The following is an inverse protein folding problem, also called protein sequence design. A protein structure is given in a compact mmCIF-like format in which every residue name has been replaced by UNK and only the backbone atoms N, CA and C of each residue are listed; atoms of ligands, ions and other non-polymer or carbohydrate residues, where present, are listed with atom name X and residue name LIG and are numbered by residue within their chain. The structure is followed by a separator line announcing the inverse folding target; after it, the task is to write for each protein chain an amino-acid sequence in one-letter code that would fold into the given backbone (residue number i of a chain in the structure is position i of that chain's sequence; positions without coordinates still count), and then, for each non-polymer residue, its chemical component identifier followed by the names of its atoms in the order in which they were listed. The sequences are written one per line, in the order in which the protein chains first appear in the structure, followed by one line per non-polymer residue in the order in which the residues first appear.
data_IF_403553715888
#
_entry.id   IF_403553715888
#
_cell.length_a   1.000
_cell.length_b   1.000
_cell.length_c   1.000
_cell.angle_alpha   90.00
_cell.angle_beta   90.00
_cell.angle_gamma   90.00
#
_symmetry.space_group_name_H-M   'P 1'
#
loop_
_entity.id
_entity.type
_entity.pdbx_description
1 polymer ?
#
# COMPACT_ATOMS: atom_id res chain seq x y z
N UNK A 1 10.22 7.70 9.21
CA UNK A 1 9.79 6.81 8.25
C UNK A 1 8.16 6.87 8.03
N UNK A 2 8.08 6.15 7.22
CA UNK A 2 6.33 5.99 6.62
C UNK A 2 5.33 5.84 7.64
N UNK A 3 5.95 5.65 8.83
CA UNK A 3 4.71 5.61 10.02
C UNK A 3 4.33 7.54 9.89
N UNK A 4 5.24 8.07 10.19
CA UNK A 4 5.20 9.54 9.86
C UNK A 4 4.27 10.52 8.82
N UNK A 5 4.80 10.18 7.68
CA UNK A 5 4.23 10.38 6.30
C UNK A 5 3.03 9.87 6.35
N UNK A 6 2.59 8.51 6.59
CA UNK A 6 1.24 8.72 6.51
C UNK A 6 0.21 9.00 7.50
N UNK A 7 0.80 8.73 9.02
CA UNK A 7 -0.10 9.73 10.24
C UNK A 7 -0.40 11.28 8.64
N UNK A 8 0.91 12.21 8.59
CA UNK A 8 0.60 13.48 7.99
C UNK A 8 -0.30 13.17 6.73
N UNK A 9 -0.43 12.58 5.84
CA UNK A 9 -0.90 12.42 4.60
C UNK A 9 -3.03 11.99 5.28
N UNK A 10 -2.76 11.20 5.78
CA UNK A 10 -4.46 10.94 6.37
C UNK A 10 -4.74 11.78 7.11
N UNK A 11 -3.95 12.52 7.61
CA UNK A 11 -4.87 13.76 8.89
C UNK A 11 -4.99 14.97 7.54
N UNK A 12 -4.04 15.19 7.18
CA UNK A 12 -3.84 16.32 5.86
C UNK A 12 -5.49 16.07 4.72
N UNK A 13 -5.76 14.73 4.24
CA UNK A 13 -6.89 14.80 3.75
C UNK A 13 -8.23 13.93 4.54
N UNK A 14 -8.06 14.21 5.86
CA UNK A 14 -9.21 13.95 6.96
C UNK A 14 -9.75 12.74 5.79
N UNK A 15 -8.79 11.27 6.23
CA UNK A 15 -9.15 9.65 5.62
C UNK A 15 -9.86 9.55 6.86
N UNK A 16 -11.15 8.51 6.43
CA UNK A 16 -11.42 7.92 7.18
C UNK A 16 -10.65 6.49 8.13
N UNK A 17 -9.71 6.88 8.36
CA UNK A 17 -8.70 5.42 9.04
C UNK A 17 -8.66 5.65 10.51
N UNK A 18 -8.60 4.40 11.06
CA UNK A 18 -8.32 4.02 12.35
C UNK A 18 -6.94 3.49 12.28
N UNK A 19 -5.82 4.25 12.91
CA UNK A 19 -4.73 3.32 13.20
C UNK A 19 -4.64 3.00 14.25
N UNK A 20 -4.10 1.60 14.27
CA UNK A 20 -4.25 0.42 15.45
C UNK A 20 -2.46 -0.18 15.72
N UNK A 21 -1.83 0.77 17.24
CA UNK A 21 -0.35 0.14 17.38
C UNK A 21 -0.83 -1.32 18.30
N UNK A 22 -0.64 -2.67 18.07
CA UNK A 22 -0.19 -3.38 18.85
C UNK A 22 0.79 -3.16 19.71
N UNK A 23 1.41 -2.93 20.92
CA UNK A 23 2.06 -2.18 21.25
C UNK A 23 2.31 -3.49 22.69
N UNK A 24 2.98 -4.69 22.10
CA UNK A 24 3.59 -6.19 22.75
C UNK A 24 5.12 -5.75 23.64
N UNK A 25 5.37 -4.46 23.59
CA UNK A 25 6.66 -4.51 24.29
C UNK A 25 7.88 -4.61 23.54
N UNK A 26 8.39 -4.95 22.73
CA UNK A 26 9.12 -5.54 22.21
C UNK A 26 9.34 -5.30 20.38
N UNK A 27 10.33 -5.13 20.27
CA UNK A 27 10.75 -5.15 18.74
C UNK A 27 12.00 -6.17 18.29
N UNK A 28 11.51 -7.58 18.16
CA UNK A 28 12.08 -8.48 18.48
C UNK A 28 12.35 -8.72 19.28
N UNK A 29 13.83 -8.41 20.19
CA UNK A 29 14.68 -9.10 21.49
C UNK A 29 14.77 -7.17 22.24
N UNK A 30 14.67 -6.32 21.22
CA UNK A 30 14.65 -4.71 21.81
C UNK A 30 13.66 -4.07 22.47
N UNK A 31 13.41 -3.89 23.49
CA UNK A 31 12.61 -3.82 24.58
C UNK A 31 12.16 -2.34 24.26
N UNK A 32 10.88 -1.51 24.53
CA UNK A 32 10.13 -0.27 23.51
C UNK A 32 11.05 0.88 24.34
N UNK A 33 11.64 0.79 25.70
CA UNK A 33 12.06 1.67 26.27
C UNK A 33 13.39 2.38 25.45
N UNK A 34 14.05 1.15 24.51
CA UNK A 34 15.44 1.00 23.78
C UNK A 34 15.05 1.91 22.49
N UNK A 35 13.98 1.79 22.07
CA UNK A 35 13.87 1.96 20.64
C UNK A 35 12.69 2.99 20.34
N UNK A 36 11.76 3.69 21.54
CA UNK A 36 11.19 4.87 21.15
C UNK A 36 11.28 5.55 22.54
N UNK A 37 11.98 7.30 22.41
CA UNK A 37 11.94 8.19 23.29
C UNK A 37 10.70 8.45 24.35
N UNK A 38 9.65 8.57 23.74
CA UNK A 38 8.22 8.48 24.07
C UNK A 38 7.48 7.51 25.21
N UNK A 39 6.63 7.70 26.50
CA UNK A 39 6.19 6.74 27.05
C UNK A 39 5.59 5.93 26.40
N UNK A 40 4.39 6.10 25.47
CA UNK A 40 3.45 5.69 24.25
C UNK A 40 3.87 5.89 22.74
N UNK A 41 3.89 5.51 22.04
CA UNK A 41 3.67 5.72 20.45
C UNK A 41 2.54 6.19 20.00
N UNK A 42 1.41 6.02 20.34
CA UNK A 42 0.29 7.01 19.98
C UNK A 42 0.65 8.52 20.43
N UNK A 43 1.08 8.98 21.13
CA UNK A 43 1.54 10.19 21.88
C UNK A 43 2.10 11.03 20.25
N UNK A 44 2.22 10.21 19.65
CA UNK A 44 2.97 11.18 18.14
C UNK A 44 1.52 11.15 17.49
N UNK A 45 0.74 10.92 17.49
CA UNK A 45 -0.45 11.49 16.96
C UNK A 45 -0.80 13.10 17.28
N UNK A 46 -0.77 13.57 18.07
CA UNK A 46 -0.33 14.75 18.68
C UNK A 46 -0.05 15.82 17.35
N UNK A 47 1.09 15.40 16.61
CA UNK A 47 2.47 16.09 16.18
C UNK A 47 1.56 16.36 14.62
N UNK A 48 0.63 15.18 14.33
CA UNK A 48 -0.64 15.50 13.00
C UNK A 48 -1.99 16.11 13.48
N UNK A 49 -2.58 16.45 14.51
CA UNK A 49 -3.65 16.66 14.94
C UNK A 49 -4.49 15.02 14.88
N UNK A 50 -4.21 14.80 15.17
CA UNK A 50 -5.05 13.39 15.17
C UNK A 50 -5.17 12.82 16.64
N UNK A 51 -6.28 12.49 17.12
CA UNK A 51 -6.83 12.21 18.40
C UNK A 51 -6.72 10.70 18.34
N UNK A 52 -6.25 10.72 19.60
CA UNK A 52 -5.87 9.04 20.07
C UNK A 52 -6.00 8.66 21.56
N UNK A 53 -6.17 7.32 21.53
CA UNK A 53 -6.18 6.46 22.62
C UNK A 53 -5.12 6.00 23.15
N UNK A 54 -4.64 5.82 24.50
CA UNK A 54 -3.98 4.35 25.05
C UNK A 54 -4.82 3.48 25.89
N UNK A 55 -4.57 2.43 25.11
CA UNK A 55 -5.87 1.39 25.89
C UNK A 55 -4.89 0.13 26.50
N UNK A 56 -5.94 -0.36 27.67
CA UNK A 56 -5.10 -1.49 28.06
C UNK A 56 -5.44 -2.54 26.82
N UNK A 57 -4.92 -3.32 26.07
CA UNK A 57 -5.12 -4.46 25.36
C UNK A 57 -5.35 -5.22 25.70
N UNK A 58 -5.37 -5.57 27.03
CA UNK A 58 -5.55 -7.21 27.81
C UNK A 58 -7.23 -6.93 28.53
N UNK A 59 -7.67 -6.15 27.98
CA UNK A 59 -9.56 -5.63 28.30
C UNK A 59 -10.18 -5.39 27.25
N UNK A 60 -10.71 -6.78 26.66
CA UNK A 60 -11.61 -7.02 25.64
C UNK A 60 -12.72 -5.57 25.47
N UNK A 61 -13.40 -5.24 26.64
CA UNK A 61 -14.43 -4.20 27.12
C UNK A 61 -13.85 -3.25 26.16
N UNK A 62 -12.77 -2.22 27.31
CA UNK A 62 -12.38 -1.27 26.61
C UNK A 62 -11.61 -0.92 25.56
N UNK A 63 -11.14 -2.23 24.57
CA UNK A 63 -10.76 -2.44 23.29
C UNK A 63 -12.22 -1.92 22.26
N UNK A 64 -12.92 -2.64 22.94
CA UNK A 64 -14.16 -3.01 22.26
C UNK A 64 -14.99 -1.31 22.17
N UNK A 65 -15.05 -0.76 23.08
CA UNK A 65 -15.32 0.56 23.47
C UNK A 65 -14.51 1.77 22.64
N UNK A 66 -13.02 1.70 23.06
CA UNK A 66 -12.09 2.55 21.88
C UNK A 66 -12.33 2.45 20.78
N UNK A 67 -12.08 1.10 19.80
CA UNK A 67 -12.72 0.92 18.30
C UNK A 67 -13.67 1.51 17.98
N UNK A 68 -15.28 1.37 18.69
CA UNK A 68 -16.25 1.78 18.37
C UNK A 68 -16.21 3.54 18.45
N UNK A 69 -16.08 4.28 19.57
CA UNK A 69 -15.25 5.88 19.77
C UNK A 69 -14.24 5.97 17.88
N UNK A 70 -13.77 5.46 17.81
CA UNK A 70 -12.12 5.94 16.66
C UNK A 70 -13.22 5.63 15.47
N UNK A 71 -13.57 4.71 15.35
CA UNK A 71 -14.92 4.45 14.31
C UNK A 71 -15.70 5.30 13.77
N UNK A 72 -16.32 5.72 15.36
CA UNK A 72 -17.07 6.98 14.37
C UNK A 72 -16.75 8.17 14.25
N UNK A 73 -15.66 8.64 15.29
CA UNK A 73 -14.63 9.84 14.71
C UNK A 73 -14.82 9.53 13.06
N UNK A 74 -14.00 8.37 12.52
CA UNK A 74 -13.02 8.40 11.47
C UNK A 74 -14.78 8.76 10.22
N UNK A 75 -15.69 7.88 10.70
CA UNK A 75 -16.81 7.87 9.92
C UNK A 75 -17.56 8.93 9.68
N UNK A 76 -17.98 10.22 10.73
CA UNK A 76 -18.03 11.71 11.04
C UNK A 76 -17.41 12.23 9.90
N UNK A 77 -16.32 11.54 9.18
CA UNK A 77 -15.64 13.09 8.35
C UNK A 77 -14.75 13.54 9.29
N UNK A 78 -14.34 13.69 10.50
CA UNK A 78 -13.45 14.15 11.58
C UNK A 78 -11.71 14.11 10.68
N UNK A 79 -11.31 13.26 10.56
CA UNK A 79 -10.44 12.56 9.83
C UNK A 79 -9.55 11.15 10.63
N UNK A 80 -8.50 10.83 10.87
CA UNK A 80 -8.10 9.66 11.33
C UNK A 80 -7.94 9.51 12.69
N UNK A 81 -7.98 8.66 12.91
CA UNK A 81 -8.07 7.99 14.55
C UNK A 81 -7.15 7.43 14.73
N UNK A 82 -5.98 7.54 16.21
CA UNK A 82 -4.99 6.41 16.61
C UNK A 82 -4.84 5.87 17.85
N UNK A 83 -5.11 4.70 17.72
CA UNK A 83 -5.09 3.55 19.16
C UNK A 83 -4.13 2.95 19.12
N UNK A 84 -3.63 3.06 20.82
CA UNK A 84 -2.46 1.97 21.18
C UNK A 84 -2.99 1.17 22.04
N UNK A 85 -2.81 -0.05 21.41
CA UNK A 85 -3.20 -1.23 22.77
C UNK A 85 -2.14 -1.84 22.91
N UNK A 86 -1.59 -1.53 24.70
CA UNK A 86 -0.95 -2.28 25.17
C UNK A 86 -0.82 -3.74 25.19
N UNK A 87 -0.29 -4.58 24.84
CA UNK A 87 -0.60 -5.85 24.77
C UNK A 87 0.75 -6.79 25.13
N UNK A 88 0.94 -8.31 25.27
CA UNK A 88 2.29 -9.15 25.49
C UNK A 88 2.18 -9.94 24.68
N UNK A 89 3.18 -10.23 24.11
CA UNK A 89 3.60 -11.45 22.68
C UNK A 89 4.26 -12.31 23.79
N UNK A 90 3.43 -13.66 23.70
CA UNK A 90 3.35 -14.70 24.48
C UNK A 90 4.47 -15.67 24.23
N UNK A 91 4.73 -15.49 22.98
CA UNK A 91 6.04 -16.40 22.13
C UNK A 91 6.78 -15.36 22.07
N UNK A 92 8.04 -16.11 21.20
CA UNK A 92 9.48 -15.79 20.94
C UNK A 92 8.93 -14.83 19.45
N UNK A 93 10.22 -14.32 19.12
CA UNK A 93 9.79 -13.45 17.89
C UNK A 93 9.43 -14.44 17.06
N UNK A 94 10.70 -15.51 16.56
CA UNK A 94 10.46 -16.84 16.10
C UNK A 94 10.30 -17.70 16.95
N UNK A 95 10.36 -19.21 16.34
CA UNK A 95 10.17 -20.77 17.06
C UNK A 95 11.66 -20.80 17.41
N UNK A 96 12.75 -20.76 17.27
CA UNK A 96 14.03 -20.43 17.71
C UNK A 96 14.31 -19.33 19.26
N UNK A 97 13.47 -18.69 19.08
CA UNK A 97 13.53 -17.25 19.86
C UNK A 97 13.88 -17.83 21.26
N UNK A 98 15.41 -18.02 22.67
CA UNK A 98 14.65 -18.20 23.69
C UNK A 98 14.49 -17.69 24.68
N UNK A 99 13.82 -15.97 24.16
CA UNK A 99 13.80 -15.49 25.18
C UNK A 99 14.34 -14.71 26.10
N UNK A 100 15.70 -14.86 26.11
CA UNK A 100 16.77 -14.68 27.61
C UNK A 100 16.83 -12.84 27.70
N UNK A 101 15.64 -12.18 26.85
CA UNK A 101 15.44 -10.65 27.05
C UNK A 101 14.28 -10.00 27.80
N UNK A 102 13.75 -11.26 28.53
CA UNK A 102 12.48 -11.37 29.78
C UNK A 102 12.93 -12.04 30.51
N UNK A 103 12.59 -11.56 31.82
CA UNK A 103 12.29 -12.11 32.77
C UNK A 103 11.12 -13.40 33.17
N UNK A 104 11.40 -14.71 34.05
CA UNK A 104 10.25 -14.75 33.89
C UNK A 104 8.79 -14.46 34.91
N UNK A 105 9.48 -13.38 35.61
CA UNK A 105 8.04 -12.41 36.59
C UNK A 105 7.41 -11.97 35.53
N UNK A 106 8.02 -11.11 34.83
CA UNK A 106 7.38 -10.25 33.79
C UNK A 106 6.51 -11.15 32.52
N UNK A 107 6.93 -12.68 32.20
CA UNK A 107 5.78 -12.87 31.29
C UNK A 107 4.80 -13.78 32.00
N UNK A 108 5.04 -14.01 33.57
CA UNK A 108 4.09 -14.74 34.44
C UNK A 108 2.55 -13.10 34.70
N UNK A 109 3.43 -11.95 35.09
CA UNK A 109 2.28 -11.02 35.63
C UNK A 109 1.29 -10.90 34.30
N UNK A 110 2.35 -10.54 33.33
CA UNK A 110 1.28 -10.50 31.79
C UNK A 110 0.54 -11.78 31.74
N UNK A 111 0.80 -13.11 31.96
CA UNK A 111 -0.21 -14.13 31.96
C UNK A 111 -1.05 -14.06 32.43
N UNK A 112 -1.03 -13.72 33.82
CA UNK A 112 -2.42 -13.65 34.79
C UNK A 112 -3.22 -12.98 34.44
N UNK A 113 -3.06 -11.58 33.49
CA UNK A 113 -3.78 -10.98 32.52
C UNK A 113 -3.93 -11.11 31.26
N UNK A 114 -4.46 -12.41 30.93
CA UNK A 114 -4.41 -13.26 29.40
C UNK A 114 -6.56 -12.80 29.40
N UNK A 115 -6.61 -11.83 28.21
CA UNK A 115 -7.84 -11.90 27.87
C UNK A 115 -8.85 -12.59 27.61
N UNK A 116 -8.44 -14.30 27.20
CA UNK A 116 -9.33 -15.23 26.77
C UNK A 116 -9.65 -15.65 28.37
N UNK A 117 -8.71 -16.26 29.14
CA UNK A 117 -9.82 -16.84 30.20
C UNK A 117 -10.51 -15.78 31.39
N UNK A 118 -9.72 -14.85 31.44
CA UNK A 118 -10.30 -13.50 32.11
C UNK A 118 -11.53 -12.63 31.87
N UNK A 119 -11.86 -13.00 30.06
CA UNK A 119 -13.11 -12.37 29.45
C UNK A 119 -13.91 -13.46 29.47
N UNK A 120 -13.85 -15.07 29.63
CA UNK A 120 -14.49 -15.77 29.99
C UNK A 120 -15.62 -15.96 31.34
N UNK A 121 -14.13 -16.16 32.68
CA UNK A 121 -14.63 -15.87 33.89
C UNK A 121 -15.40 -14.72 34.36
N UNK A 122 -15.38 -13.59 33.29
CA UNK A 122 -16.47 -12.56 33.60
C UNK A 122 -17.80 -12.63 32.84
N UNK A 123 -17.62 -13.53 31.83
CA UNK A 123 -19.20 -13.68 30.88
C UNK A 123 -19.86 -14.66 31.86
N UNK A 124 -19.33 -15.95 32.60
CA UNK A 124 -20.06 -16.70 33.45
C UNK A 124 -20.35 -15.93 35.22
N UNK A 125 -19.26 -14.66 35.37
CA UNK A 125 -19.92 -14.26 36.41
C UNK A 125 -20.78 -13.60 36.66
N UNK A 126 -21.24 -12.66 35.23
CA UNK A 126 -21.95 -11.70 35.21
C UNK A 126 -23.18 -12.58 34.65
N UNK A 127 -23.33 -13.63 34.40
CA UNK A 127 -24.32 -14.82 34.02
C UNK A 127 -24.76 -14.55 32.38
N UNK A 128 -23.79 -13.97 31.45
CA UNK A 128 -23.96 -14.21 29.98
C UNK A 128 -23.95 -15.59 29.43
N UNK A 129 -23.13 -15.93 30.03
CA UNK A 129 -22.64 -17.16 29.51
C UNK A 129 -22.24 -18.56 31.03
N UNK A 130 -22.62 -20.15 30.44
CA UNK A 130 -22.34 -21.03 31.49
C UNK A 130 -21.04 -21.72 30.90
N UNK A 131 -20.08 -22.12 32.02
CA UNK A 131 -19.08 -22.62 31.90
C UNK A 131 -19.17 -23.70 30.59
N UNK A 132 -20.01 -24.78 30.56
CA UNK A 132 -20.29 -25.40 29.45
C UNK A 132 -20.07 -24.76 28.01
N UNK A 133 -21.00 -23.36 28.19
CA UNK A 133 -21.13 -22.69 26.66
C UNK A 133 -19.52 -22.76 26.29
N UNK A 134 -18.94 -21.92 27.30
CA UNK A 134 -17.02 -21.55 27.47
C UNK A 134 -16.79 -22.53 26.85
N UNK A 135 -16.85 -23.77 27.49
CA UNK A 135 -16.27 -25.36 26.77
C UNK A 135 -16.44 -25.67 25.31
N UNK A 136 -18.03 -25.39 25.02
CA UNK A 136 -18.22 -25.59 24.06
C UNK A 136 -17.58 -24.64 22.81
N UNK A 137 -17.42 -23.46 23.01
CA UNK A 137 -17.15 -22.55 22.18
C UNK A 137 -15.46 -22.82 21.89
N UNK A 138 -14.49 -23.46 22.94
CA UNK A 138 -13.23 -23.55 22.86
C UNK A 138 -13.22 -25.26 21.97
N UNK A 139 -13.90 -26.05 22.21
CA UNK A 139 -13.91 -27.22 21.99
C UNK A 139 -14.07 -27.42 20.29
N UNK A 140 -14.99 -26.60 19.85
CA UNK A 140 -15.43 -25.72 18.50
C UNK A 140 -13.83 -25.26 17.60
N UNK A 141 -13.35 -24.26 18.47
CA UNK A 141 -12.52 -23.83 17.62
C UNK A 141 -11.20 -24.56 17.99
N UNK A 142 -11.10 -25.65 18.93
CA UNK A 142 -9.61 -26.43 18.64
C UNK A 142 -10.25 -27.42 17.88
N UNK A 143 -11.45 -28.11 17.23
CA UNK A 143 -12.08 -28.59 16.29
C UNK A 143 -12.09 -28.25 15.11
N UNK A 144 -11.76 -26.77 14.50
CA UNK A 144 -12.02 -25.99 13.12
C UNK A 144 -10.82 -26.04 12.89
N UNK A 145 -9.24 -25.44 14.10
CA UNK A 145 -8.24 -25.60 13.87
C UNK A 145 -7.30 -26.86 13.46
N UNK A 146 -8.23 -27.98 14.00
CA UNK A 146 -7.41 -29.47 13.31
C UNK A 146 -7.73 -29.56 11.96
N UNK A 147 -9.04 -29.55 11.85
CA UNK A 147 -9.54 -29.61 10.72
C UNK A 147 -8.18 -28.86 9.10
N UNK A 148 -8.58 -27.44 9.88
CA UNK A 148 -7.07 -27.05 8.78
C UNK A 148 -5.95 -27.27 8.85
N UNK A 149 -5.20 -28.07 9.83
CA UNK A 149 -4.07 -28.58 10.14
C UNK A 149 -4.12 -29.41 9.17
N UNK A 150 -5.28 -30.39 9.22
CA UNK A 150 -4.90 -31.89 8.70
C UNK A 150 -5.42 -31.39 7.47
N UNK A 151 -5.76 -30.11 6.85
CA UNK A 151 -5.41 -29.58 5.57
C UNK A 151 -4.34 -29.34 4.73
N UNK A 152 -4.08 -28.66 5.73
CA UNK A 152 -2.69 -28.47 5.60
C UNK A 152 -1.62 -29.47 5.04
N UNK A 153 -1.67 -30.76 5.86
CA UNK A 153 -0.58 -31.74 5.95
C UNK A 153 -1.10 -32.37 4.87
N UNK A 154 -1.95 -33.01 4.70
CA UNK A 154 -2.53 -33.55 3.60
C UNK A 154 -2.29 -32.65 1.83
N UNK A 155 -2.37 -31.55 1.86
CA UNK A 155 -1.89 -30.94 0.65
C UNK A 155 -1.02 -31.43 0.23
N UNK A 156 -0.97 -31.38 -1.40
CA UNK A 156 0.44 -31.51 -1.82
C UNK A 156 1.12 -30.39 -1.71
N UNK A 157 2.34 -30.61 -2.03
CA UNK A 157 3.01 -28.93 -2.35
C UNK A 157 3.20 -28.61 -3.64
N UNK A 158 3.00 -27.18 -4.32
CA UNK A 158 2.93 -26.63 -5.31
C UNK A 158 3.67 -27.65 -6.34
N UNK A 159 3.13 -27.56 -7.80
CA UNK A 159 4.46 -28.44 -8.97
C UNK A 159 5.07 -26.74 -8.79
N UNK A 160 6.53 -27.41 -9.84
CA UNK A 160 7.33 -26.45 -10.22
C UNK A 160 6.24 -25.29 -11.05
N UNK A 161 5.98 -26.12 -12.01
CA UNK A 161 5.26 -25.26 -13.15
C UNK A 161 4.47 -23.97 -12.40
N UNK A 162 3.95 -23.96 -11.53
CA UNK A 162 3.20 -22.79 -10.54
C UNK A 162 4.06 -21.84 -10.37
N UNK A 163 5.64 -21.84 -10.09
CA UNK A 163 6.70 -20.93 -9.89
C UNK A 163 6.56 -19.56 -10.53
N UNK A 164 6.17 -19.40 -11.28
CA UNK A 164 6.04 -18.77 -12.59
C UNK A 164 4.51 -17.98 -12.10
N UNK A 165 3.01 -18.65 -12.05
CA UNK A 165 1.79 -18.21 -12.45
C UNK A 165 1.41 -17.10 -11.82
N UNK A 166 1.85 -16.61 -10.56
CA UNK A 166 1.47 -15.44 -9.74
C UNK A 166 2.28 -14.44 -10.33
N UNK A 167 3.15 -14.04 -10.34
CA UNK A 167 3.84 -13.29 -10.64
C UNK A 167 3.55 -12.26 -11.13
N UNK A 168 2.95 -12.24 -12.44
CA UNK A 168 2.20 -11.32 -13.06
C UNK A 168 0.90 -11.82 -13.37
N UNK A 169 0.04 -10.54 -13.66
CA UNK A 169 -1.27 -10.88 -14.07
C UNK A 169 -1.83 -11.00 -15.33
N UNK A 170 -2.67 -11.82 -15.96
CA UNK A 170 -3.04 -12.32 -17.38
C UNK A 170 -2.84 -10.93 -18.02
N UNK A 171 -1.88 -11.11 -19.34
CA UNK A 171 -2.73 -9.35 -20.25
C UNK A 171 -4.13 -9.46 -20.71
N UNK A 172 -4.55 -8.25 -20.88
CA UNK A 172 -5.78 -8.30 -21.24
C UNK A 172 -5.77 -7.82 -22.94
N UNK A 173 -4.50 -8.12 -23.32
CA UNK A 173 -3.82 -7.44 -25.11
C UNK A 173 -4.84 -8.65 -25.20
N UNK A 174 -5.06 -8.64 -26.37
CA UNK A 174 -5.86 -10.04 -27.72
C UNK A 174 -4.97 -9.65 -28.56
N UNK A 175 -4.53 -10.86 -29.64
CA UNK A 175 -3.96 -10.89 -31.06
C UNK A 175 -4.08 -9.81 -31.91
N UNK A 176 -5.58 -9.23 -31.98
CA UNK A 176 -6.30 -8.11 -32.42
C UNK A 176 -5.54 -6.69 -31.95
N UNK A 177 -5.96 -6.58 -30.80
CA UNK A 177 -5.20 -5.34 -30.18
C UNK A 177 -3.75 -5.34 -30.49
N UNK A 178 -3.00 -6.33 -30.47
CA UNK A 178 -1.66 -5.89 -31.18
C UNK A 178 -1.35 -6.25 -32.87
N UNK A 179 -2.47 -6.42 -33.50
CA UNK A 179 -2.69 -5.97 -34.91
C UNK A 179 -2.56 -4.97 -35.56
N UNK A 180 -4.30 -4.27 -34.68
CA UNK A 180 -4.21 -2.87 -34.81
C UNK A 180 -3.36 -1.83 -33.78
N UNK A 181 -2.55 -2.36 -33.04
CA UNK A 181 -1.59 -1.17 -33.21
C UNK A 181 -0.44 -1.14 -33.69
N UNK A 182 -0.09 -2.57 -34.50
CA UNK A 182 1.30 -2.68 -35.66
C UNK A 182 0.39 -1.69 -36.99
N UNK A 183 -0.26 -1.83 -37.37
CA UNK A 183 -1.05 -0.66 -38.20
C UNK A 183 -1.16 0.64 -37.72
N UNK A 184 -1.42 0.74 -36.75
CA UNK A 184 -1.11 2.60 -36.10
C UNK A 184 -0.17 2.89 -36.52
N UNK A 185 1.11 2.35 -35.55
CA UNK A 185 2.34 2.29 -35.63
C UNK A 185 2.95 2.73 -37.44
N UNK A 186 2.58 2.03 -38.14
CA UNK A 186 3.01 1.68 -39.37
C UNK A 186 2.27 3.53 -40.38
N UNK A 187 0.69 3.37 -39.73
CA UNK A 187 0.29 5.01 -40.50
C UNK A 187 1.27 6.12 -39.60
N UNK A 188 1.14 6.15 -38.25
CA UNK A 188 2.52 7.31 -38.19
C UNK A 188 3.73 7.22 -38.42
N UNK A 189 4.39 6.85 -38.62
CA UNK A 189 5.98 6.64 -38.84
C UNK A 189 5.35 7.03 -40.56
N UNK A 190 4.70 6.53 -41.68
CA UNK A 190 4.43 6.98 -42.62
C UNK A 190 3.76 8.51 -42.85
N UNK A 191 3.41 9.48 -41.29
CA UNK A 191 2.50 10.83 -41.85
C UNK A 191 0.97 10.34 -42.23
N UNK A 192 0.38 9.61 -41.72
CA UNK A 192 -0.68 9.09 -42.75
C UNK A 192 -1.93 10.39 -41.68
N UNK A 193 -3.23 10.37 -42.34
CA UNK A 193 -4.19 11.08 -42.12
C UNK A 193 -4.74 11.30 -40.49
N UNK A 194 -4.93 12.15 -39.86
CA UNK A 194 -5.05 12.55 -38.47
C UNK A 194 -4.02 12.73 -37.53
N UNK A 195 -2.45 12.27 -38.42
CA UNK A 195 -1.51 12.20 -37.27
C UNK A 195 -1.03 13.63 -37.34
N UNK A 196 -0.80 14.17 -35.89
CA UNK A 196 -0.40 15.28 -35.35
C UNK A 196 1.00 15.32 -34.72
N UNK A 197 1.02 16.59 -35.09
CA UNK A 197 2.47 16.33 -34.08
C UNK A 197 2.50 16.86 -32.74
N UNK A 198 2.87 16.42 -31.66
CA UNK A 198 2.73 16.70 -30.02
C UNK A 198 4.37 16.96 -29.74
N UNK A 199 4.21 17.56 -28.13
CA UNK A 199 5.31 17.41 -27.29
C UNK A 199 5.32 16.18 -26.87
N UNK A 200 6.07 15.63 -25.81
CA UNK A 200 6.09 14.65 -25.28
C UNK A 200 5.28 14.87 -24.03
N UNK A 201 5.52 15.67 -23.55
CA UNK A 201 4.56 16.12 -21.74
C UNK A 201 2.97 16.59 -22.30
N UNK A 202 2.84 16.69 -23.75
CA UNK A 202 1.24 16.51 -24.03
C UNK A 202 1.02 15.26 -24.46
N UNK A 203 1.21 14.46 -25.12
CA UNK A 203 1.35 13.18 -24.94
C UNK A 203 0.82 12.44 -24.15
N UNK A 204 1.60 12.95 -22.87
CA UNK A 204 1.40 12.16 -21.46
C UNK A 204 -0.10 12.36 -21.01
N UNK A 205 -0.41 14.23 -21.33
CA UNK A 205 -1.34 14.79 -20.83
C UNK A 205 -2.67 14.09 -21.24
N UNK A 206 -2.54 13.73 -22.24
CA UNK A 206 -3.77 13.38 -23.36
C UNK A 206 -4.23 11.89 -22.91
N UNK A 207 -2.73 11.04 -22.92
CA UNK A 207 -3.31 10.03 -21.99
C UNK A 207 -3.72 9.79 -21.30
N UNK A 208 -3.47 10.16 -19.88
CA UNK A 208 -3.88 10.68 -18.16
C UNK A 208 -5.41 11.06 -18.67
N UNK A 209 -5.75 11.85 -19.21
CA UNK A 209 -7.00 12.62 -19.50
C UNK A 209 -7.94 11.85 -20.04
N UNK A 210 -7.45 11.02 -21.68
CA UNK A 210 -8.14 10.07 -22.26
C UNK A 210 -8.93 9.03 -21.39
N UNK A 211 -7.59 8.04 -20.27
CA UNK A 211 -7.90 7.07 -19.27
C UNK A 211 -8.80 7.45 -18.37
N UNK A 212 -8.66 8.84 -17.85
CA UNK A 212 -9.71 9.51 -16.65
C UNK A 212 -11.28 9.65 -17.01
N UNK A 213 -11.36 10.31 -17.96
CA UNK A 213 -12.63 10.05 -18.79
C UNK A 213 -13.16 9.05 -19.05
N UNK A 214 -12.47 7.51 -19.51
CA UNK A 214 -12.45 6.24 -20.05
C UNK A 214 -13.46 5.20 -18.51
N UNK A 215 -12.10 5.74 -17.38
CA UNK A 215 -12.68 4.98 -16.36
C UNK A 215 -12.65 5.73 -14.58
N UNK A 216 -13.42 5.52 -14.16
CA UNK A 216 -13.69 6.52 -12.79
C UNK A 216 -12.92 6.00 -12.13
N UNK A 217 -12.24 4.93 -12.03
CA UNK A 217 -10.97 4.44 -10.94
C UNK A 217 -9.55 4.79 -11.23
N UNK A 218 -9.87 5.75 -12.63
CA UNK A 218 -7.99 6.39 -12.38
C UNK A 218 -8.14 7.88 -12.31
N UNK A 219 -6.95 7.99 -11.29
CA UNK A 219 -7.30 9.08 -10.03
C UNK A 219 -5.69 9.07 -10.89
N UNK A 220 -4.88 10.74 -10.48
CA UNK A 220 -3.79 11.37 -10.59
C UNK A 220 -3.07 12.18 -8.86
N UNK A 221 -1.78 11.24 -8.55
CA UNK A 221 -1.23 11.50 -7.14
C UNK A 221 0.05 12.43 -7.24
N UNK A 222 0.82 13.00 -6.47
CA UNK A 222 2.10 13.30 -7.01
C UNK A 222 2.53 14.66 -6.16
N UNK A 223 3.10 14.82 -6.29
CA UNK A 223 3.73 16.39 -5.72
C UNK A 223 3.47 17.50 -6.79
N UNK A 224 2.65 19.14 -6.80
CA UNK A 224 2.79 20.28 -7.47
C UNK A 224 2.12 19.68 -8.86
N UNK A 225 1.01 18.38 -8.87
CA UNK A 225 0.10 17.95 -10.18
C UNK A 225 -0.58 18.76 -10.17
N UNK A 226 -0.89 19.41 -9.67
CA UNK A 226 -3.03 19.91 -9.12
C UNK A 226 -2.75 21.44 -10.14
N UNK A 227 -2.47 22.12 -9.01
CA UNK A 227 -2.92 23.59 -9.66
C UNK A 227 -1.93 23.95 -10.60
N UNK A 228 -0.83 23.81 -9.99
CA UNK A 228 0.84 23.80 -11.12
C UNK A 228 1.01 23.19 -12.60
N UNK A 229 0.47 22.11 -12.21
CA UNK A 229 -0.03 21.03 -13.57
C UNK A 229 1.67 20.41 -13.58
N UNK A 230 1.90 20.24 -12.59
CA UNK A 230 3.05 19.12 -12.89
C UNK A 230 4.83 19.86 -12.88
N UNK A 231 5.75 19.78 -12.50
CA UNK A 231 6.69 19.95 -12.32
C UNK A 231 7.51 19.96 -14.48
N UNK A 232 6.96 18.96 -15.03
CA UNK A 232 7.44 19.20 -16.23
C UNK A 232 5.75 19.66 -17.59
N UNK A 233 4.76 19.92 -16.17
CA UNK A 233 3.37 20.25 -17.36
C UNK A 233 2.64 19.09 -17.77
N UNK A 234 2.61 17.84 -16.97
CA UNK A 234 2.15 16.84 -18.01
C UNK A 234 0.93 16.49 -17.26
N UNK A 235 0.54 17.53 -16.45
CA UNK A 235 -1.00 17.40 -15.64
C UNK A 235 -1.60 18.58 -16.04
N UNK A 236 -0.98 19.38 -16.73
CA UNK A 236 -1.50 21.06 -16.80
C UNK A 236 -3.21 20.90 -17.68
N UNK A 237 -3.82 21.66 -16.69
CA UNK A 237 -5.41 21.64 -16.97
C UNK A 237 -6.16 20.27 -16.62
N UNK A 238 -5.88 19.31 -16.07
CA UNK A 238 -6.17 18.15 -15.52
C UNK A 238 -6.84 18.68 -14.16
N UNK A 239 -6.46 19.32 -13.15
CA UNK A 239 -6.59 19.57 -11.95
C UNK A 239 -8.13 20.40 -12.35
N UNK A 240 -8.45 21.23 -13.29
CA UNK A 240 -9.38 22.32 -13.37
C UNK A 240 -10.18 21.39 -14.32
N UNK A 241 -10.01 20.26 -14.69
CA UNK A 241 -11.45 19.28 -15.54
C UNK A 241 -11.91 18.40 -14.44
N UNK A 242 -11.17 17.87 -13.65
CA UNK A 242 -11.54 16.46 -12.70
C UNK A 242 -11.61 16.64 -11.47
N UNK A 243 -10.93 18.01 -10.98
CA UNK A 243 -11.07 18.33 -9.46
C UNK A 243 -10.11 17.70 -8.46
N UNK A 244 -10.32 18.16 -7.30
CA UNK A 244 -9.12 17.84 -6.35
C UNK A 244 -9.31 16.53 -5.64
N UNK A 245 -10.62 16.02 -6.07
CA UNK A 245 -10.68 14.33 -5.84
C UNK A 245 -10.00 13.22 -6.63
N UNK A 246 -9.74 13.68 -7.77
CA UNK A 246 -9.05 12.70 -9.39
C UNK A 246 -8.05 13.33 -9.51
N UNK A 247 -7.01 14.27 -9.16
CA UNK A 247 -5.97 15.15 -9.45
C UNK A 247 -5.32 15.49 -8.11
N UNK A 248 -4.68 15.27 -7.03
CA UNK A 248 -4.25 14.77 -5.55
C UNK A 248 -2.28 15.40 -5.77
N UNK A 249 -2.73 16.73 -4.95
CA UNK A 249 -1.26 17.23 -4.83
C UNK A 249 -0.91 16.28 -3.73
N UNK A 250 0.17 16.04 -3.35
CA UNK A 250 0.51 15.02 -1.78
C UNK A 250 1.72 16.19 -1.44
N UNK A 251 2.17 15.65 0.04
CA UNK A 251 3.51 16.26 0.58
C UNK A 251 4.66 15.79 -0.26
N UNK A 252 5.91 16.07 0.06
CA UNK A 252 7.17 15.62 -0.22
C UNK A 252 7.09 14.25 0.06
N UNK A 253 7.17 13.12 -0.13
CA UNK A 253 6.55 11.70 0.81
C UNK A 253 6.37 10.77 -0.12
N UNK A 254 7.45 10.61 -0.62
CA UNK A 254 7.35 9.70 -1.99
C UNK A 254 7.39 8.18 -1.45
N UNK A 255 7.86 7.63 0.18
CA UNK A 255 7.71 6.69 0.57
C UNK A 255 5.76 6.32 0.50
N UNK A 256 5.18 7.74 0.85
CA UNK A 256 3.77 7.27 0.74
C UNK A 256 3.33 7.27 -0.46
N UNK A 257 3.87 8.14 -1.35
CA UNK A 257 2.92 8.64 -2.48
C UNK A 257 3.11 6.95 -3.21
N UNK A 258 3.90 6.13 -3.13
CA UNK A 258 4.23 4.81 -3.90
C UNK A 258 3.16 3.66 -3.08
N UNK A 259 3.30 4.11 -1.36
CA UNK A 259 2.28 3.15 -0.56
C UNK A 259 0.88 3.37 -0.80
N UNK A 260 0.73 4.83 -0.80
CA UNK A 260 -1.03 4.73 -1.23
C UNK A 260 -1.71 4.59 -2.39
N UNK A 261 -0.65 4.11 -3.12
CA UNK A 261 -0.80 4.04 -4.66
C UNK A 261 -0.66 2.51 -4.89
N UNK A 262 0.01 1.58 -3.75
CA UNK A 262 -0.20 0.17 -4.13
C UNK A 262 -1.78 -0.09 -3.01
N UNK A 263 -2.00 0.43 -1.93
CA UNK A 263 -3.07 0.39 -1.30
C UNK A 263 -4.32 0.87 -1.70
N UNK A 264 -4.25 1.71 -2.78
CA UNK A 264 -5.44 2.23 -3.46
C UNK A 264 -5.53 1.16 -4.82
N UNK A 265 -4.54 0.73 -5.68
CA UNK A 265 -4.55 -0.50 -6.64
C UNK A 265 -4.76 -1.43 -6.03
N UNK A 266 -4.76 -2.12 -5.02
CA UNK A 266 -5.43 -3.49 -3.84
C UNK A 266 -7.02 -3.17 -3.80
N UNK A 267 -7.53 -1.97 -3.44
CA UNK A 267 -8.85 -1.50 -3.03
C UNK A 267 -9.72 -1.08 -4.35
N UNK A 268 -9.16 -1.41 -5.77
CA UNK A 268 -9.57 -1.66 -7.08
C UNK A 268 -9.79 -0.46 -7.74
N UNK A 269 -8.60 0.62 -7.36
CA UNK A 269 -8.75 2.07 -8.16
C UNK A 269 -7.01 1.61 -9.16
N UNK A 270 -7.30 2.41 -9.66
CA UNK A 270 -6.31 2.46 -10.68
C UNK A 270 -5.01 4.30 -10.35
N UNK A 271 -4.27 3.98 -9.48
CA UNK A 271 -3.38 5.28 -9.21
C UNK A 271 -3.00 5.17 -10.34
N UNK A 272 -2.40 6.68 -10.95
CA UNK A 272 -1.09 7.17 -11.78
C UNK A 272 -0.52 8.06 -10.78
N UNK A 273 0.73 7.03 -10.12
CA UNK A 273 1.12 8.59 -8.84
C UNK A 273 2.76 8.80 -9.31
N UNK A 274 3.11 9.91 -9.10
CA UNK A 274 4.45 10.65 -9.60
C UNK A 274 5.03 10.71 -8.71
N UNK A 275 6.51 10.20 -9.02
CA UNK A 275 7.33 10.69 -8.12
C UNK A 275 8.29 11.51 -9.35
N UNK A 276 8.59 12.92 -8.53
CA UNK A 276 9.47 13.68 -9.68
C UNK A 276 10.59 13.68 -10.58
N UNK A 277 11.62 13.14 -9.99
CA UNK A 277 12.87 12.24 -10.42
C UNK A 277 12.92 10.65 -10.24
N UNK A 278 13.44 9.86 -11.33
CA UNK A 278 13.90 8.25 -10.62
C UNK A 278 14.77 8.29 -9.65
N UNK A 279 15.80 9.45 -9.47
CA UNK A 279 16.59 9.13 -8.11
C UNK A 279 15.77 9.65 -6.69
N UNK A 280 14.89 9.90 -7.08
CA UNK A 280 14.17 9.71 -5.63
C UNK A 280 13.67 8.44 -5.52
N UNK A 281 12.89 7.60 -6.55
CA UNK A 281 11.85 6.41 -6.47
C UNK A 281 12.56 5.26 -5.31
N UNK A 282 13.74 5.24 -4.85
CA UNK A 282 14.29 4.53 -3.63
C UNK A 282 13.95 5.03 -2.62
N UNK A 283 13.63 5.91 -2.04
CA UNK A 283 12.81 6.43 -1.27
C UNK A 283 11.65 5.47 -1.05
N UNK A 284 10.94 5.28 -1.98
CA UNK A 284 9.73 4.68 -2.32
C UNK A 284 9.22 3.23 -2.38
N UNK A 285 11.09 2.15 -2.43
CA UNK A 285 11.50 0.96 -2.85
C UNK A 285 10.79 0.08 -2.49
N UNK A 286 10.34 -0.09 -0.59
CA UNK A 286 9.98 -1.31 -0.19
C UNK A 286 8.46 -1.35 -0.58
N UNK A 287 7.66 0.08 -0.49
CA UNK A 287 6.59 0.06 -1.30
C UNK A 287 6.04 -0.74 -2.04
N UNK A 288 7.28 -0.45 -3.05
CA UNK A 288 6.59 -0.63 -5.12
C UNK A 288 7.65 -1.79 -4.83
N UNK A 289 8.40 -1.94 -4.76
CA UNK A 289 9.59 -3.70 -5.02
C UNK A 289 8.74 -4.74 -4.08
N UNK A 290 8.07 -4.37 -2.70
CA UNK A 290 8.20 -5.63 -2.08
C UNK A 290 6.77 -5.85 -1.53
N UNK A 291 5.48 -4.71 -1.96
CA UNK A 291 4.32 -4.76 -1.92
C UNK A 291 4.05 -4.94 -3.13
N UNK A 292 4.06 -3.74 -4.14
CA UNK A 292 3.63 -3.74 -5.33
C UNK A 292 3.71 -4.78 -6.36
N UNK A 293 5.02 -5.32 -6.33
CA UNK A 293 5.74 -6.19 -6.88
C UNK A 293 4.81 -7.71 -6.29
N UNK A 294 4.80 -7.89 -5.01
CA UNK A 294 5.40 -9.56 -4.88
C UNK A 294 3.68 -9.40 -4.21
N UNK A 295 2.73 -8.91 -3.92
CA UNK A 295 1.40 -8.87 -3.63
C UNK A 295 0.65 -9.96 -4.09
N UNK A 296 0.89 -9.60 -5.46
CA UNK A 296 0.13 -10.51 -6.36
C UNK A 296 0.55 -12.13 -5.84
N UNK A 297 1.84 -12.45 -6.20
CA UNK A 297 3.11 -13.87 -5.80
C UNK A 297 2.22 -14.41 -4.35
N UNK A 298 2.44 -13.23 -3.07
CA UNK A 298 2.29 -14.17 -2.14
C UNK A 298 0.51 -14.54 -1.74
N UNK A 299 -0.47 -13.56 -2.87
CA UNK A 299 -1.66 -13.60 -2.19
C UNK A 299 -2.13 -14.96 -3.00
N UNK A 300 -1.41 -15.85 -4.12
CA UNK A 300 -1.83 -16.66 -4.98
C UNK A 300 -2.74 -16.20 -6.21
N UNK A 301 -1.95 -15.79 -6.56
CA UNK A 301 -2.91 -14.26 -7.44
C UNK A 301 -4.10 -14.01 -7.56
N UNK A 302 -4.69 -13.79 -5.85
CA UNK A 302 -6.23 -13.49 -5.98
C UNK A 302 -5.66 -11.98 -5.96
N UNK A 303 -5.02 -11.30 -5.72
CA UNK A 303 -4.77 -9.82 -5.43
C UNK A 303 -4.31 -9.08 -7.24
N UNK A 304 -4.69 -7.73 -7.15
CA UNK A 304 -4.04 -7.33 -8.82
C UNK A 304 -3.88 -5.90 -7.73
N UNK A 305 -2.39 -5.17 -8.83
CA UNK A 305 -2.09 -3.68 -8.37
C UNK A 305 -1.96 -3.36 -9.29
N UNK A 306 -2.87 -2.99 -10.01
CA UNK A 306 -3.09 -1.56 -11.08
C UNK A 306 -2.44 -0.52 -11.16
N UNK A 307 -1.50 -0.17 -10.63
CA UNK A 307 -0.76 1.18 -10.67
C UNK A 307 0.11 1.79 -11.55
N UNK A 308 0.57 2.69 -11.78
CA UNK A 308 1.49 3.02 -12.47
C UNK A 308 2.42 4.31 -11.69
N UNK A 309 3.43 3.83 -11.55
CA UNK A 309 4.33 4.87 -10.81
C UNK A 309 5.09 5.79 -12.42
N UNK A 310 4.43 7.12 -12.57
CA UNK A 310 5.47 7.87 -13.46
C UNK A 310 6.47 9.00 -12.44
N UNK A 311 7.72 8.67 -13.46
CA UNK A 311 8.93 9.42 -13.04
C UNK A 311 9.91 9.98 -14.13
N UNK A 312 10.53 11.23 -13.78
CA UNK A 312 11.52 11.16 -15.01
C UNK A 312 13.14 10.67 -14.87
N UNK A 313 13.68 10.96 -16.10
CA UNK A 313 14.73 10.16 -14.99
C UNK A 313 16.01 10.79 -16.32
N UNK A 314 17.35 10.50 -16.19
CA UNK A 314 18.22 10.21 -17.03
C UNK A 314 18.77 11.62 -17.39
N UNK A 315 19.81 11.99 -17.70
CA UNK A 315 21.18 12.92 -17.81
C UNK A 315 20.80 13.88 -18.67
N UNK A 316 19.53 14.01 -19.56
CA UNK A 316 19.72 14.69 -20.85
C UNK A 316 19.18 16.17 -20.56
N UNK A 317 18.91 16.62 -18.88
CA UNK A 317 18.73 18.28 -18.16
C UNK A 317 20.20 18.05 -17.59
N UNK A 318 20.92 17.80 -17.44
CA UNK A 318 22.27 18.00 -16.83
C UNK A 318 22.06 19.21 -15.32
N UNK A 319 21.53 18.20 -14.36
CA UNK A 319 20.79 19.06 -12.81
C UNK A 319 21.52 18.26 -12.01
N UNK A 320 23.71 17.60 -12.23
CA UNK A 320 24.27 16.80 -11.25
C UNK A 320 23.55 15.70 -11.36
N UNK A 321 24.16 15.28 -9.78
CA UNK A 321 24.40 13.16 -9.72
C UNK A 321 22.83 12.99 -9.32
N UNK A 322 22.14 14.19 -8.28
CA UNK A 322 20.95 13.78 -6.99
C UNK A 322 19.75 13.78 -8.59
N UNK A 323 19.73 14.33 -9.80
CA UNK A 323 18.74 14.67 -10.62
C UNK A 323 18.96 14.23 -12.10
N UNK A 324 19.88 13.39 -12.29
CA UNK A 324 19.80 12.69 -13.30
C UNK A 324 20.65 11.54 -13.85
N UNK A 325 20.58 10.59 -12.77
CA UNK A 325 20.68 9.31 -12.95
C UNK A 325 19.68 8.02 -13.65
N UNK A 326 19.98 7.36 -14.59
CA UNK A 326 19.16 6.46 -15.30
C UNK A 326 19.21 5.10 -14.03
N UNK A 327 18.51 5.14 -13.34
CA UNK A 327 17.89 3.71 -12.73
C UNK A 327 16.90 2.65 -12.95
N UNK A 328 16.96 2.31 -14.13
CA UNK A 328 16.08 1.76 -15.19
C UNK A 328 16.36 0.10 -14.47
N UNK A 329 17.60 -0.10 -14.57
CA UNK A 329 18.54 -1.70 -14.60
C UNK A 329 17.91 -1.74 -13.07
N UNK A 330 17.64 -1.17 -11.64
CA UNK A 330 17.32 -1.16 -10.55
C UNK A 330 16.01 -1.91 -10.33
N UNK A 331 15.33 -1.59 -11.46
CA UNK A 331 13.52 -1.55 -11.16
C UNK A 331 13.60 -3.01 -12.09
N UNK A 332 13.90 -3.03 -12.73
CA UNK A 332 13.63 -4.09 -14.00
C UNK A 332 14.43 -5.87 -13.06
N UNK A 333 15.26 -5.17 -12.13
CA UNK A 333 15.87 -6.58 -10.84
C UNK A 333 14.55 -6.97 -10.44
N UNK A 334 13.20 -6.34 -9.88
CA UNK A 334 12.73 -6.73 -9.19
C UNK A 334 11.13 -7.90 -10.16
N UNK A 335 11.23 -9.02 -9.84
CA UNK A 335 9.79 -9.61 -10.73
C UNK A 335 8.55 -8.72 -9.84
N UNK A 336 7.90 -8.90 -10.71
CA UNK A 336 6.13 -8.53 -10.51
C UNK A 336 5.83 -7.09 -11.00
N UNK A 337 6.97 -6.47 -11.54
CA UNK A 337 6.60 -5.22 -12.12
C UNK A 337 7.05 -4.92 -13.35
N UNK A 338 6.71 -3.93 -14.16
CA UNK A 338 7.05 -3.78 -15.59
C UNK A 338 7.52 -2.64 -15.85
N UNK A 339 8.55 -2.42 -16.57
CA UNK A 339 9.45 -1.24 -16.46
C UNK A 339 9.22 -0.59 -17.84
N UNK A 340 8.79 0.62 -18.53
CA UNK A 340 8.51 1.22 -19.33
C UNK A 340 9.21 2.23 -19.93
N UNK A 341 10.01 2.59 -20.60
CA UNK A 341 10.72 3.96 -21.30
C UNK A 341 10.46 4.22 -22.50
N UNK A 342 9.40 4.89 -22.48
CA UNK A 342 8.90 5.68 -24.11
C UNK A 342 9.85 6.64 -24.41
N UNK A 343 10.64 6.26 -26.22
CA UNK A 343 11.26 7.88 -26.59
C UNK A 343 10.47 8.45 -27.52
N UNK A 344 9.52 8.13 -27.65
CA UNK A 344 8.75 9.10 -29.01
C UNK A 344 7.34 9.40 -28.16
N UNK A 345 6.31 10.67 -28.55
CA UNK A 345 5.24 11.42 -28.50
C UNK A 345 4.12 10.05 -28.01
N UNK A 346 4.45 9.32 -29.47
CA UNK A 346 3.43 8.03 -30.08
C UNK A 346 3.14 7.02 -28.62
N UNK A 347 4.72 6.66 -28.81
CA UNK A 347 4.85 5.60 -27.64
C UNK A 347 4.62 6.03 -26.31
N UNK A 348 4.95 7.31 -25.95
CA UNK A 348 4.67 7.76 -24.80
C UNK A 348 3.11 7.35 -24.20
N UNK A 349 2.27 8.42 -25.20
CA UNK A 349 0.71 8.09 -25.33
C UNK A 349 0.60 6.69 -24.90
N UNK A 350 0.47 5.90 -25.87
CA UNK A 350 0.12 4.60 -26.34
C UNK A 350 0.21 3.35 -25.01
N UNK A 351 2.07 3.55 -24.45
CA UNK A 351 2.51 3.04 -23.73
C UNK A 351 1.78 3.32 -22.20
N UNK A 352 1.74 4.86 -21.90
CA UNK A 352 1.21 5.08 -20.88
C UNK A 352 -0.57 4.31 -20.86
N UNK A 353 -1.15 4.84 -21.59
CA UNK A 353 -2.53 4.22 -21.57
C UNK A 353 -2.35 2.42 -21.42
N UNK A 354 -1.50 1.88 -22.34
CA UNK A 354 -1.70 0.23 -21.58
C UNK A 354 -1.31 0.16 -20.26
N UNK A 355 0.18 0.78 -19.82
CA UNK A 355 0.31 0.56 -18.22
C UNK A 355 -1.19 1.34 -17.62
N UNK A 356 -1.73 1.52 -17.97
CA UNK A 356 -3.00 2.70 -16.87
C UNK A 356 -3.92 1.10 -16.94
N UNK A 357 -3.92 1.07 -18.23
CA UNK A 357 -4.79 -0.07 -18.39
C UNK A 357 -4.38 -1.83 -18.01
N UNK A 358 -3.01 -1.74 -17.31
CA UNK A 358 -2.98 -3.19 -17.26
C UNK A 358 -3.39 -3.46 -15.58
N UNK A 359 -3.18 -4.63 -15.36
CA UNK A 359 -3.21 -5.34 -13.57
C UNK A 359 -2.29 -5.29 -12.73
N UNK A 360 -0.98 -5.11 -13.74
CA UNK A 360 0.06 -5.41 -12.71
C UNK A 360 0.75 -3.94 -12.31
N UNK A 361 1.84 -3.94 -11.21
CA UNK A 361 2.30 -2.53 -10.79
C UNK A 361 3.18 -1.86 -12.48
N UNK A 362 3.36 -0.98 -13.08
CA UNK A 362 3.96 -0.26 -13.88
C UNK A 362 5.27 1.05 -13.07
N UNK A 363 6.63 0.76 -13.71
CA UNK A 363 7.39 1.89 -13.31
C UNK A 363 7.62 2.57 -14.66
N UNK A 364 7.06 3.84 -15.01
CA UNK A 364 7.21 4.45 -16.32
C UNK A 364 7.79 5.67 -16.19
N UNK A 365 8.75 5.61 -16.68
CA UNK A 365 10.13 6.18 -16.74
C UNK A 365 10.42 7.32 -18.13
N UNK A 366 10.12 8.56 -17.38
CA UNK A 366 10.33 9.69 -18.76
C UNK A 366 10.96 10.20 -19.06
N UNK A 367 11.73 10.35 -20.09
CA UNK A 367 12.98 11.68 -20.31
C UNK A 367 12.46 12.58 -21.41
#
# INVERSE_FOLDING_TARGET
GNFHEALNLASLWKLPVVYIIENNLYGMSVPLSCSTCTPAIATRGAAYNIPFDIVDGMDVLAVRAAVAKAIEHARSGAGPYLLEFQTYRWYGHSRSDPRAYRTKEEEADWKARDPIPNFAALLVAEGVATEEEIDAIEAKVKGEIQVATDFALSSSLPPAEELELYVYAPSSWTDADVAREKALRERVRNGGPGVKKARYWEALRDAMREEMLRDPQVFLMGEDIGLYGGAYGATRGLFEEFGKERVRDTPISEATIGGSAVGAAMCGMRPVAEIMYVDFTPLAMDQVANQGAKNRYMFGGKTKVPMVIRTEGGAGRGIAAHHSQSLEALWTHFPGIYVVMPSTPYDAKGLLKAAIRDDNPVMFIEH
#
